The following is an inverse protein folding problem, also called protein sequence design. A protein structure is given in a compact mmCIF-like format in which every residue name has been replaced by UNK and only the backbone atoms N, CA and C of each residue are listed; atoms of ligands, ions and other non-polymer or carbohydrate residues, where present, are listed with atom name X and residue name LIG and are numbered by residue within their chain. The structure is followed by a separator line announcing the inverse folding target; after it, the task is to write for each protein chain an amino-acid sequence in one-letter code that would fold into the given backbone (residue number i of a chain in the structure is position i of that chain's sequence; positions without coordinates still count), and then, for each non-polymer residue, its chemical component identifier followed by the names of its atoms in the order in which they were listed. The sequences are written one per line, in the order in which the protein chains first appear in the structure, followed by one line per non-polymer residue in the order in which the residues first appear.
data_IF_083923558050
#
_entry.id   IF_083923558050
#
_cell.length_a   1.000
_cell.length_b   1.000
_cell.length_c   1.000
_cell.angle_alpha   90.00
_cell.angle_beta   90.00
_cell.angle_gamma   90.00
#
_symmetry.space_group_name_H-M   'P 1'
#
loop_
_entity.id
_entity.type
_entity.pdbx_description
1 polymer ?
#
# COMPACT_ATOMS: atom_id res chain seq x y z
N UNK A 1 15.78 -11.93 -13.72
CA UNK A 1 15.55 -10.71 -13.59
C UNK A 1 15.88 -10.34 -12.58
N UNK A 2 16.25 -9.29 -11.46
CA UNK A 2 16.00 -8.47 -10.71
C UNK A 2 14.97 -7.58 -10.70
N UNK A 3 14.02 -8.47 -9.80
CA UNK A 3 12.74 -7.34 -9.43
C UNK A 3 12.93 -6.44 -8.52
N UNK A 4 13.53 -6.04 -7.90
CA UNK A 4 14.21 -5.04 -7.19
C UNK A 4 13.28 -3.85 -7.29
N UNK A 5 13.20 -2.75 -8.27
CA UNK A 5 12.31 -1.75 -8.56
C UNK A 5 10.74 -2.13 -8.02
N UNK A 6 10.65 -3.18 -8.03
CA UNK A 6 8.60 -3.82 -7.67
C UNK A 6 9.17 -3.73 -6.10
N UNK A 7 9.64 -4.19 -5.65
CA UNK A 7 10.00 -4.81 -4.12
C UNK A 7 10.42 -3.18 -3.37
N UNK A 8 11.41 -2.39 -4.08
CA UNK A 8 11.46 -1.13 -3.31
C UNK A 8 10.44 -0.08 -3.56
N UNK A 9 9.68 -0.16 -4.51
CA UNK A 9 8.87 0.71 -4.40
C UNK A 9 7.97 0.58 -3.61
N UNK A 10 7.26 -0.96 -3.40
CA UNK A 10 6.12 -1.23 -2.44
C UNK A 10 6.67 -1.17 -1.04
N UNK A 11 7.69 -1.78 -0.88
CA UNK A 11 8.48 -1.88 0.64
C UNK A 11 8.02 -0.26 0.98
N UNK A 12 9.07 0.76 0.19
CA UNK A 12 8.56 2.55 0.63
C UNK A 12 7.24 2.71 0.24
N UNK A 13 6.43 2.41 -0.55
CA UNK A 13 4.71 2.54 -0.50
C UNK A 13 4.16 2.08 0.60
N UNK A 14 4.31 0.83 1.57
CA UNK A 14 4.25 0.41 2.37
C UNK A 14 4.09 0.49 3.49
N UNK A 15 5.65 1.42 3.84
CA UNK A 15 6.08 2.10 5.11
C UNK A 15 5.55 3.62 5.13
N UNK A 16 5.69 4.00 3.69
CA UNK A 16 4.99 5.53 3.82
C UNK A 16 3.47 5.52 4.11
N UNK A 17 2.57 4.03 3.48
CA UNK A 17 1.40 3.94 4.39
C UNK A 17 1.10 3.80 5.77
N UNK A 18 1.48 2.93 6.26
CA UNK A 18 1.57 3.19 8.10
C UNK A 18 2.44 3.84 8.24
N UNK A 19 2.86 5.07 7.91
CA UNK A 19 3.03 6.15 8.56
C UNK A 19 1.82 7.13 8.42
N UNK A 20 1.15 7.11 7.19
CA UNK A 20 0.17 8.10 6.92
C UNK A 20 -0.98 7.30 7.93
N UNK A 21 -1.22 6.45 8.25
CA UNK A 21 -1.93 5.80 8.93
C UNK A 21 -1.74 6.05 10.46
N UNK A 22 -0.91 6.43 11.11
CA UNK A 22 -0.57 6.66 12.54
C UNK A 22 -0.65 7.76 12.66
N UNK A 23 -0.65 8.71 11.53
CA UNK A 23 -1.12 10.26 11.12
C UNK A 23 -2.77 10.06 11.60
N UNK A 24 -3.40 9.23 10.38
CA UNK A 24 -4.67 9.49 10.53
C UNK A 24 -5.61 9.15 12.20
N UNK A 25 -4.77 8.14 12.43
CA UNK A 25 -5.07 7.60 14.29
C UNK A 25 -5.10 8.73 14.55
N UNK A 26 -3.88 9.30 14.88
CA UNK A 26 -3.35 10.46 16.20
C UNK A 26 -4.71 11.55 15.62
N UNK A 27 -4.76 11.98 14.75
CA UNK A 27 -6.11 12.67 14.05
C UNK A 27 -7.55 12.26 14.47
N UNK A 28 -8.01 10.96 14.45
CA UNK A 28 -8.36 10.51 14.41
C UNK A 28 -8.92 10.41 16.30
N UNK A 29 -8.19 10.16 17.01
CA UNK A 29 -7.99 10.28 18.23
C UNK A 29 -8.60 11.68 19.11
N UNK A 30 -7.44 12.30 18.33
CA UNK A 30 -7.70 13.67 18.92
C UNK A 30 -9.34 14.20 18.76
N UNK A 31 -9.67 14.23 17.33
CA UNK A 31 -11.14 14.24 17.14
C UNK A 31 -12.02 13.72 17.60
N UNK A 32 -11.78 12.27 18.46
CA UNK A 32 -12.65 11.91 19.46
C UNK A 32 -12.11 12.51 20.84
N UNK A 33 -11.57 12.64 20.95
CA UNK A 33 -11.47 13.33 22.59
C UNK A 33 -12.04 14.86 22.64
N UNK A 34 -12.44 15.61 21.40
CA UNK A 34 -13.13 17.00 20.97
C UNK A 34 -14.67 16.55 20.54
N UNK A 35 -14.79 15.20 20.82
CA UNK A 35 -16.65 14.81 21.05
C UNK A 35 -16.82 14.92 19.65
N UNK A 36 -15.78 14.94 17.92
CA UNK A 36 -15.98 15.69 16.64
C UNK A 36 -16.88 14.38 16.08
N UNK A 37 -17.66 14.52 15.37
CA UNK A 37 -18.34 13.42 14.98
C UNK A 37 -18.21 13.31 13.50
N UNK A 38 -17.69 12.05 13.78
CA UNK A 38 -17.62 11.03 12.56
C UNK A 38 -15.96 10.27 12.97
N UNK A 39 -15.42 11.16 14.40
CA UNK A 39 -13.97 10.48 14.67
C UNK A 39 -13.64 8.97 14.74
N UNK A 40 -14.60 8.02 15.30
CA UNK A 40 -14.64 6.86 15.56
C UNK A 40 -14.49 6.15 13.89
N UNK A 41 -14.81 6.92 13.19
CA UNK A 41 -14.87 6.38 11.67
C UNK A 41 -13.36 6.47 11.21
N UNK A 42 -12.61 7.99 11.40
CA UNK A 42 -11.33 7.91 11.02
C UNK A 42 -10.19 7.19 11.65
N UNK A 43 -10.52 6.50 13.24
CA UNK A 43 -9.81 5.57 13.97
C UNK A 43 -9.86 4.55 13.39
N UNK A 44 -11.27 3.85 13.18
CA UNK A 44 -11.52 2.39 12.21
C UNK A 44 -10.96 2.59 10.97
N UNK A 45 -10.53 3.63 10.67
CA UNK A 45 -10.63 3.60 8.52
C UNK A 45 -8.72 3.45 8.77
N UNK A 46 -8.13 4.23 9.78
CA UNK A 46 -6.93 3.92 10.51
C UNK A 46 -6.10 2.71 10.48
N UNK A 47 -6.79 2.24 11.30
CA UNK A 47 -6.67 0.89 11.74
C UNK A 47 -6.84 -0.21 9.95
N UNK A 48 -7.56 0.18 9.43
CA UNK A 48 -7.70 -0.85 8.24
C UNK A 48 -6.66 -0.55 7.24
N UNK A 49 -5.91 1.16 7.41
CA UNK A 49 -4.89 1.09 6.05
C UNK A 49 -3.52 0.63 7.14
N UNK A 50 -3.35 0.85 8.01
CA UNK A 50 -2.25 -0.18 8.64
C UNK A 50 -2.32 -1.52 8.17
N UNK A 51 -3.31 -2.23 8.09
CA UNK A 51 -3.39 -3.79 8.02
C UNK A 51 -2.96 -3.85 6.27
N UNK A 52 -3.69 -2.86 5.61
CA UNK A 52 -3.46 -3.00 3.98
C UNK A 52 -2.04 -2.22 3.51
N UNK A 53 -1.47 -1.67 4.57
CA UNK A 53 0.19 -1.30 4.14
C UNK A 53 0.57 -2.38 4.13
N UNK A 54 0.01 -3.38 5.61
CA UNK A 54 1.05 -4.64 5.71
C UNK A 54 0.98 -5.23 4.52
N UNK A 55 -0.17 -5.50 4.59
CA UNK A 55 -0.59 -6.23 3.40
C UNK A 55 0.28 -5.67 1.78
N UNK A 56 0.69 -4.67 1.73
CA UNK A 56 1.26 -4.21 0.59
C UNK A 56 2.82 -4.03 1.02
N UNK A 57 3.39 -4.21 1.81
CA UNK A 57 4.67 -4.96 2.43
C UNK A 57 4.92 -6.11 1.98
N UNK A 58 3.82 -7.26 2.36
CA UNK A 58 3.74 -8.63 2.12
C UNK A 58 3.76 -8.83 1.02
N UNK A 59 2.64 -8.19 -0.25
CA UNK A 59 2.75 -8.04 -1.04
C UNK A 59 4.29 -7.98 -2.06
N UNK A 60 4.81 -7.02 -2.01
CA UNK A 60 6.47 -6.66 -2.47
C UNK A 60 7.58 -7.42 -2.15
N UNK A 61 6.90 -8.16 -0.85
CA UNK A 61 8.59 -9.23 -0.77
C UNK A 61 8.21 -10.64 -1.74
N UNK A 62 6.02 -10.70 -2.08
CA UNK A 62 5.93 -11.91 -2.85
C UNK A 62 6.50 -11.61 -4.39
N UNK A 63 6.29 -10.46 -4.69
CA UNK A 63 6.85 -9.99 -6.18
C UNK A 63 8.03 -10.42 -6.49
N UNK A 64 8.88 -10.86 -5.92
CA UNK A 64 10.43 -11.58 -5.81
C UNK A 64 10.02 -12.53 -6.22
N UNK A 65 9.38 -13.72 -5.66
CA UNK A 65 8.62 -15.19 -6.25
C UNK A 65 7.50 -15.41 -6.92
N UNK A 66 6.43 -14.63 -6.98
CA UNK A 66 5.24 -14.48 -7.65
C UNK A 66 5.04 -12.90 -8.57
N UNK A 67 5.32 -12.87 -9.07
CA UNK A 67 5.11 -11.47 -9.49
C UNK A 67 3.60 -10.88 -9.81
N UNK A 68 3.27 -11.72 -10.33
CA UNK A 68 1.35 -11.21 -10.45
C UNK A 68 1.00 -10.90 -9.46
N UNK A 69 1.18 -12.14 -8.16
CA UNK A 69 -0.03 -12.28 -6.90
C UNK A 69 0.61 -10.84 -6.54
N UNK A 70 1.69 -10.83 -5.98
CA UNK A 70 2.85 -9.63 -4.86
C UNK A 70 2.15 -8.48 -5.76
N UNK A 71 1.87 -8.50 -7.19
CA UNK A 71 1.48 -7.14 -7.57
C UNK A 71 0.00 -6.60 -7.57
N UNK A 72 -0.77 -7.58 -7.72
CA UNK A 72 -2.00 -7.20 -7.32
C UNK A 72 -2.54 -7.28 -5.51
N UNK A 73 -1.72 -7.92 -4.80
CA UNK A 73 -1.60 -7.63 -2.89
C UNK A 73 -1.54 -5.99 -3.28
N UNK A 74 -0.26 -5.46 -3.77
CA UNK A 74 0.07 -4.31 -3.46
C UNK A 74 -0.95 -3.20 -4.30
N UNK A 75 -1.49 -3.49 -5.34
CA UNK A 75 -2.58 -2.84 -6.11
C UNK A 75 -3.70 -2.78 -5.31
N UNK A 76 -4.33 -3.94 -4.52
CA UNK A 76 -5.08 -3.72 -3.71
C UNK A 76 -5.02 -3.32 -2.56
N UNK A 77 -3.97 -3.10 -2.17
CA UNK A 77 -3.28 -2.09 -1.03
C UNK A 77 -3.58 -0.73 -1.14
N UNK A 78 -3.28 -0.40 -2.48
CA UNK A 78 -2.98 0.86 -3.20
C UNK A 78 -4.71 1.78 -2.88
N UNK A 79 -5.46 0.71 -3.43
CA UNK A 79 -6.88 0.78 -4.11
C UNK A 79 -7.53 1.13 -2.40
N UNK A 80 -7.45 0.04 -1.73
CA UNK A 80 -7.75 0.10 -0.18
C UNK A 80 -7.44 0.90 0.56
N UNK A 81 -6.88 1.46 1.05
CA UNK A 81 -5.63 2.34 1.83
C UNK A 81 -6.23 4.05 1.40
N UNK A 82 -6.08 4.13 -0.05
CA UNK A 82 -6.90 5.41 -0.83
C UNK A 82 -8.17 5.47 -0.54
N UNK A 83 -9.26 4.37 -0.30
CA UNK A 83 -10.23 4.59 0.13
C UNK A 83 -10.26 4.97 1.68
N UNK A 84 -9.43 4.22 2.53
CA UNK A 84 -9.72 4.13 3.57
C UNK A 84 -9.40 5.71 4.17
N UNK A 85 -8.06 6.20 3.67
CA UNK A 85 -7.45 7.71 4.05
C UNK A 85 -7.32 9.00 3.26
N UNK A 86 -8.07 8.34 2.16
CA UNK A 86 -7.91 9.35 0.92
C UNK A 86 -6.85 10.44 0.68
N UNK A 87 -6.66 11.93 0.93
CA UNK A 87 -5.74 12.50 0.48
C UNK A 87 -4.36 11.82 1.10
N UNK A 88 -4.71 11.88 2.54
CA UNK A 88 -3.21 11.27 3.55
C UNK A 88 -2.49 9.89 2.68
N UNK A 89 -3.28 9.15 1.71
CA UNK A 89 -2.65 7.98 1.39
C UNK A 89 -2.37 8.09 0.26
N UNK A 90 -2.41 9.11 -0.41
CA UNK A 90 -2.27 9.46 -2.43
C UNK A 90 -0.24 9.04 -1.89
N UNK A 91 0.27 9.74 -1.29
CA UNK A 91 1.43 9.48 -1.80
C UNK A 91 2.03 7.47 -1.93
N UNK A 92 1.38 7.00 -0.56
CA UNK A 92 1.55 5.46 -0.42
C UNK A 92 1.12 4.78 -1.71
N UNK A 93 -0.17 5.49 -1.83
CA UNK A 93 -1.19 4.54 -3.16
C UNK A 93 -0.39 4.59 -3.96
N UNK A 94 0.02 5.62 -4.61
CA UNK A 94 0.84 6.07 -5.88
C UNK A 94 2.16 5.26 -6.40
N UNK A 95 3.19 5.16 -5.13
CA UNK A 95 4.36 3.90 -5.11
C UNK A 95 3.49 2.40 -4.85
N UNK A 96 2.70 1.99 -4.39
CA UNK A 96 2.15 0.67 -4.27
C UNK A 96 1.44 0.66 -5.71
N UNK A 97 0.90 1.48 -6.26
CA UNK A 97 -0.05 1.35 -7.37
C UNK A 97 1.61 0.70 -8.84
N UNK A 98 2.34 1.70 -8.52
CA UNK A 98 3.34 1.76 -9.52
C UNK A 98 3.67 0.96 -9.40
N UNK A 99 4.43 -0.08 -8.52
CA UNK A 99 5.04 -1.10 -8.01
C UNK A 99 4.17 -2.19 -7.94
N UNK A 100 2.75 -2.11 -8.02
CA UNK A 100 1.60 -3.10 -8.59
C UNK A 100 1.61 -3.45 -9.66
N UNK A 101 1.09 -2.76 -10.45
CA UNK A 101 1.21 -2.33 -12.18
C UNK A 101 2.91 -2.84 -12.83
N UNK A 102 3.70 -2.55 -11.88
CA UNK A 102 4.99 -3.55 -12.54
C UNK A 102 4.95 -4.69 -12.56
N UNK A 103 4.37 -5.35 -11.10
CA UNK A 103 4.65 -6.40 -10.77
C UNK A 103 3.30 -7.67 -11.69
N UNK A 104 2.18 -6.58 -12.16
CA UNK A 104 1.43 -7.43 -12.94
C UNK A 104 1.65 -7.29 -14.16
N UNK A 105 2.29 -6.18 -14.88
CA UNK A 105 2.05 -5.66 -16.55
C UNK A 105 3.89 -6.85 -16.86
N UNK A 106 4.99 -6.29 -15.97
CA UNK A 106 6.28 -7.03 -16.65
C UNK A 106 6.63 -7.99 -17.15
N UNK A 107 5.79 -8.44 -18.42
CA UNK A 107 6.11 -9.44 -19.01
C UNK A 107 7.65 -10.19 -18.91
N UNK A 108 7.48 -11.73 -18.07
CA UNK A 108 8.89 -12.45 -18.14
C UNK A 108 9.47 -12.03 -19.90
N UNK A 109 10.47 -11.50 -19.83
CA UNK A 109 11.43 -11.66 -21.38
C UNK A 109 11.78 -13.04 -21.60
N UNK A 110 10.94 -13.89 -22.41
CA UNK A 110 11.05 -15.28 -22.69
C UNK A 110 12.17 -15.11 -23.54
N UNK A 111 13.22 -15.69 -22.46
CA UNK A 111 14.75 -15.92 -23.39
C UNK A 111 14.62 -16.43 -24.25
N UNK A 112 14.36 -15.56 -25.56
CA UNK A 112 14.81 -16.16 -26.79
C UNK A 112 16.47 -17.08 -26.90
N UNK A 113 16.26 -18.68 -26.69
CA UNK A 113 17.04 -19.32 -27.09
C UNK A 113 17.81 -19.04 -28.39
N UNK A 114 18.66 -18.58 -28.40
CA UNK A 114 19.53 -18.23 -29.76
C UNK A 114 20.88 -18.96 -29.40
#
# INVERSE_FOLDING_TARGET
MKRTTEFVLGLIGGIFGILCAFIALFIGGVASAMEAEGASNVIGLGWAAVALSILGIVGSVMVKSKAKVGGAMMTIAAIGGFICISFIYILPAVLLLIGGLMGIFRKEKVAVSA
#
